data_IF_351837699165
#
_entry.id   IF_351837699165
#
_cell.length_a   1.000
_cell.length_b   1.000
_cell.length_c   1.000
_cell.angle_alpha   90.00
_cell.angle_beta   90.00
_cell.angle_gamma   90.00
#
_symmetry.space_group_name_H-M   'P 1'
#
loop_
_entity.id
_entity.type
_entity.pdbx_description
1 polymer ?
#
# COMPACT_ATOMS: atom_id res chain seq x y z
N UNK A 1 -24.99 -63.62 18.62
CA UNK A 1 -24.14 -63.57 20.43
C UNK A 1 -23.03 -63.16 19.29
N UNK A 2 -23.08 -61.18 18.71
CA UNK A 2 -23.22 -59.99 19.44
C UNK A 2 -22.08 -59.87 20.52
N UNK A 3 -21.21 -58.54 19.70
CA UNK A 3 -20.30 -57.17 20.22
C UNK A 3 -18.88 -57.80 20.55
N UNK A 4 -18.67 -56.52 19.56
CA UNK A 4 -17.77 -55.72 20.15
C UNK A 4 -16.29 -55.29 20.45
N UNK A 5 -15.12 -54.69 19.85
CA UNK A 5 -14.89 -53.59 19.29
C UNK A 5 -13.76 -53.26 19.17
N UNK A 6 -12.73 -52.87 18.66
CA UNK A 6 -12.64 -51.11 18.75
C UNK A 6 -11.76 -50.87 17.70
N UNK A 7 -12.35 -50.20 15.97
CA UNK A 7 -11.54 -49.74 15.05
C UNK A 7 -11.74 -47.99 14.82
N UNK A 8 -10.79 -47.55 15.07
CA UNK A 8 -10.37 -46.02 15.33
C UNK A 8 -10.68 -45.65 13.98
N UNK A 9 -12.12 -45.13 13.24
CA UNK A 9 -12.41 -44.53 11.99
C UNK A 9 -11.64 -43.32 12.63
N UNK A 10 -10.17 -43.30 11.77
CA UNK A 10 -9.73 -41.76 11.44
C UNK A 10 -10.51 -41.00 10.26
N UNK A 11 -11.37 -40.14 10.40
CA UNK A 11 -11.78 -39.62 9.43
C UNK A 11 -10.64 -38.36 8.97
N UNK A 12 -9.86 -39.34 8.00
CA UNK A 12 -9.04 -38.36 7.17
C UNK A 12 -10.01 -37.34 6.24
N UNK A 13 -10.15 -36.16 6.86
CA UNK A 13 -10.87 -35.07 5.95
C UNK A 13 -9.96 -34.96 5.30
N UNK A 14 -9.72 -34.87 3.67
CA UNK A 14 -8.69 -34.68 2.77
C UNK A 14 -8.41 -33.17 2.76
N UNK A 15 -7.84 -32.97 3.09
CA UNK A 15 -7.22 -31.15 2.85
C UNK A 15 -7.02 -30.99 1.36
N UNK A 16 -7.39 -31.93 0.31
CA UNK A 16 -7.41 -31.88 -1.07
C UNK A 16 -8.48 -30.87 -1.66
N UNK A 17 -9.90 -31.01 -0.83
CA UNK A 17 -10.80 -30.15 -1.14
C UNK A 17 -11.16 -28.45 -0.87
N UNK A 18 -9.53 -28.17 -0.30
CA UNK A 18 -9.32 -26.66 0.08
C UNK A 18 -9.18 -25.68 -0.87
N UNK A 19 -8.02 -26.46 -1.86
CA UNK A 19 -7.19 -25.56 -2.70
C UNK A 19 -7.76 -25.68 -3.95
N UNK A 20 -8.86 -25.54 -4.12
CA UNK A 20 -9.61 -24.88 -5.61
C UNK A 20 -9.31 -23.26 -5.26
N UNK A 21 -8.66 -22.97 -5.94
CA UNK A 21 -8.35 -21.15 -6.11
C UNK A 21 -9.69 -20.95 -6.82
N UNK A 22 -10.65 -20.71 -6.56
CA UNK A 22 -12.13 -19.90 -6.75
C UNK A 22 -11.67 -18.40 -7.65
N UNK A 23 -12.90 -18.03 -8.10
CA UNK A 23 -12.99 -16.90 -8.95
C UNK A 23 -12.60 -15.56 -8.10
N UNK A 24 -11.49 -14.89 -9.21
CA UNK A 24 -11.32 -13.52 -8.87
C UNK A 24 -13.37 -12.70 -8.91
N UNK A 25 -13.09 -12.42 -7.73
CA UNK A 25 -14.69 -11.41 -7.55
C UNK A 25 -14.54 -10.51 -8.46
N UNK A 26 -15.54 -9.83 -9.07
CA UNK A 26 -15.99 -8.59 -9.28
C UNK A 26 -15.47 -7.79 -8.12
N UNK A 27 -14.69 -6.78 -8.67
CA UNK A 27 -14.85 -5.26 -8.11
C UNK A 27 -15.94 -4.42 -7.82
N UNK A 28 -16.78 -4.37 -6.43
CA UNK A 28 -17.99 -4.04 -6.50
C UNK A 28 -17.72 -2.63 -5.82
N UNK A 29 -17.33 -2.72 -5.07
CA UNK A 29 -16.60 -1.49 -3.92
C UNK A 29 -15.35 -0.97 -4.02
N UNK A 30 -15.10 0.21 -4.59
CA UNK A 30 -13.89 0.54 -4.28
C UNK A 30 -13.50 1.83 -3.23
N UNK A 31 -12.87 1.91 -2.19
CA UNK A 31 -12.79 2.56 -1.45
C UNK A 31 -11.56 3.75 -2.03
N UNK A 32 -11.50 5.19 -1.47
CA UNK A 32 -11.31 6.28 -2.03
C UNK A 32 -10.80 7.04 -0.92
N UNK A 33 -9.59 7.12 -0.27
CA UNK A 33 -8.91 7.72 0.52
C UNK A 33 -8.33 9.29 0.24
N UNK A 34 -8.59 10.14 0.66
CA UNK A 34 -7.73 11.51 0.73
C UNK A 34 -7.28 11.56 2.18
N UNK A 35 -5.78 11.07 1.22
CA UNK A 35 -4.51 11.77 2.50
C UNK A 35 -4.74 13.22 3.10
N UNK A 36 -4.13 12.82 4.58
CA UNK A 36 -4.59 13.88 5.69
C UNK A 36 -5.74 14.73 5.78
N UNK A 37 -5.81 15.38 6.30
CA UNK A 37 -6.69 16.44 6.94
C UNK A 37 -6.45 17.31 7.96
N UNK A 38 -7.75 18.23 7.50
CA UNK A 38 -7.16 19.80 8.98
C UNK A 38 -7.43 19.00 10.55
N UNK A 39 -7.21 19.16 11.01
CA UNK A 39 -6.67 19.07 12.43
C UNK A 39 -7.69 19.53 13.32
N UNK A 40 -8.32 19.09 14.52
CA UNK A 40 -8.84 19.76 15.98
C UNK A 40 -8.02 20.97 16.38
N UNK A 41 -8.69 21.98 16.30
CA UNK A 41 -7.74 23.26 16.06
C UNK A 41 -7.57 24.29 14.89
N UNK A 42 -7.44 23.53 13.76
CA UNK A 42 -7.46 24.77 12.59
C UNK A 42 -6.26 24.30 11.49
N UNK A 43 -5.21 23.33 12.91
CA UNK A 43 -3.71 22.77 11.75
C UNK A 43 -3.76 21.93 10.75
N UNK A 44 -2.62 22.62 9.73
CA UNK A 44 -2.53 21.07 8.64
C UNK A 44 -1.67 19.69 8.95
N UNK A 45 -2.08 18.52 8.99
CA UNK A 45 -1.02 17.49 8.38
C UNK A 45 -0.63 17.55 7.22
N UNK A 46 0.64 16.61 7.32
CA UNK A 46 0.99 16.39 6.12
C UNK A 46 2.20 17.53 5.40
N UNK A 47 2.45 17.54 4.32
CA UNK A 47 3.67 18.35 3.63
C UNK A 47 2.32 19.38 3.29
N UNK A 48 3.19 20.25 3.17
CA UNK A 48 2.95 21.93 2.89
C UNK A 48 4.10 22.29 1.55
N UNK A 49 3.24 22.85 0.42
CA UNK A 49 4.48 23.33 -0.42
C UNK A 49 4.34 25.55 0.05
N UNK A 50 4.69 26.12 -1.11
CA UNK A 50 4.93 27.58 -0.91
C UNK A 50 3.58 28.32 -0.43
N UNK A 51 2.47 27.56 -1.27
CA UNK A 51 1.03 28.54 -0.60
C UNK A 51 0.00 27.05 -0.66
N UNK A 52 0.07 25.78 -0.94
CA UNK A 52 -0.78 25.16 -0.30
C UNK A 52 -0.31 23.66 0.38
N UNK A 53 -1.14 22.98 0.51
CA UNK A 53 -1.52 22.32 1.53
C UNK A 53 -1.79 20.50 0.79
N UNK A 54 -0.72 19.40 1.20
CA UNK A 54 -1.22 18.49 1.06
C UNK A 54 -2.96 17.97 1.21
N UNK A 55 -3.68 18.28 1.83
CA UNK A 55 -4.32 17.46 2.38
C UNK A 55 -5.78 18.02 1.35
N UNK A 56 -5.58 19.32 1.13
CA UNK A 56 -6.44 20.63 0.24
C UNK A 56 -6.45 19.68 -0.92
N UNK A 57 -5.16 19.55 -1.77
CA UNK A 57 -5.20 19.05 -2.88
C UNK A 57 -5.58 17.47 -3.03
N UNK A 58 -5.51 16.66 -2.03
CA UNK A 58 -5.95 15.10 -1.57
C UNK A 58 -7.11 15.08 -2.02
N UNK A 59 -7.80 16.09 -0.86
CA UNK A 59 -9.33 16.09 -0.94
C UNK A 59 -9.84 16.55 -2.26
N UNK A 60 -9.55 17.44 -3.01
CA UNK A 60 -9.77 18.27 -4.63
C UNK A 60 -9.42 17.07 -5.54
N UNK A 61 -8.40 16.52 -5.48
CA UNK A 61 -8.19 15.43 -6.33
C UNK A 61 -8.90 13.63 -5.95
N UNK A 62 -9.50 13.58 -4.38
CA UNK A 62 -10.14 12.18 -4.13
C UNK A 62 -11.42 12.66 -4.89
N UNK A 63 -12.24 14.22 -4.43
CA UNK A 63 -13.51 13.96 -5.10
C UNK A 63 -13.63 14.18 -6.26
N UNK A 64 -12.88 14.76 -7.63
CA UNK A 64 -13.19 14.54 -8.67
C UNK A 64 -12.76 13.04 -9.38
N UNK A 65 -11.84 12.38 -8.36
CA UNK A 65 -11.77 11.03 -8.74
C UNK A 65 -13.14 10.19 -8.87
N UNK A 66 -13.75 9.95 -7.26
CA UNK A 66 -15.22 9.89 -7.22
C UNK A 66 -16.37 10.23 -8.10
N UNK A 67 -16.26 11.57 -8.91
CA UNK A 67 -16.63 12.03 -9.74
C UNK A 67 -16.77 10.86 -11.11
N UNK A 68 -15.53 10.91 -11.19
CA UNK A 68 -14.47 10.40 -12.54
C UNK A 68 -14.65 8.92 -12.53
N UNK A 69 -14.82 8.19 -11.50
CA UNK A 69 -14.72 6.47 -11.48
C UNK A 69 -16.67 6.41 -11.52
N UNK A 70 -17.75 7.29 -10.87
CA UNK A 70 -18.66 6.95 -10.88
C UNK A 70 -19.41 7.24 -12.17
N UNK A 71 -18.87 8.25 -12.76
CA UNK A 71 -19.08 8.28 -14.47
C UNK A 71 -18.75 7.25 -15.41
N UNK A 72 -17.51 6.42 -14.99
CA UNK A 72 -17.02 5.43 -15.90
C UNK A 72 -17.05 4.11 -15.64
N UNK A 73 -17.24 4.18 -14.43
CA UNK A 73 -17.77 2.76 -13.66
C UNK A 73 -19.03 2.78 -12.92
N UNK A 74 -20.35 2.82 -13.47
CA UNK A 74 -21.34 3.34 -12.44
C UNK A 74 -21.75 2.10 -12.02
N UNK A 75 -21.43 0.27 -12.01
CA UNK A 75 -21.12 -0.33 -11.20
C UNK A 75 -21.38 -0.47 -10.32
N UNK A 76 -19.78 0.24 -9.83
CA UNK A 76 -18.69 -0.02 -8.51
C UNK A 76 -19.49 1.28 -7.58
N UNK A 77 -19.45 0.93 -6.82
CA UNK A 77 -19.66 1.27 -5.50
C UNK A 77 -18.78 2.45 -4.82
N UNK A 78 -18.74 3.13 -4.91
CA UNK A 78 -17.62 4.06 -3.71
C UNK A 78 -17.60 4.40 -2.88
N UNK A 79 -17.02 4.27 -1.74
CA UNK A 79 -16.75 4.91 -0.56
C UNK A 79 -15.94 5.89 0.06
N UNK A 80 -15.80 7.08 0.56
CA UNK A 80 -15.02 7.78 0.63
C UNK A 80 -14.13 7.64 2.07
N UNK A 81 -13.11 7.39 2.72
CA UNK A 81 -13.37 7.35 3.89
C UNK A 81 -13.03 8.96 4.59
N UNK A 82 -12.88 10.36 3.95
CA UNK A 82 -12.87 11.25 4.58
C UNK A 82 -13.62 12.14 3.45
N UNK A 83 -15.02 12.26 3.23
CA UNK A 83 -15.52 13.19 2.40
C UNK A 83 -15.80 14.95 2.63
N UNK A 84 -14.79 15.28 3.80
CA UNK A 84 -14.71 16.50 4.25
C UNK A 84 -13.10 16.86 4.57
N UNK A 85 -13.24 18.18 5.07
CA UNK A 85 -11.75 18.75 5.21
C UNK A 85 -11.25 18.04 6.52
N UNK A 86 -11.97 17.80 7.06
CA UNK A 86 -11.49 17.30 8.73
C UNK A 86 -10.74 16.22 8.60
N UNK A 87 -9.32 16.08 9.58
CA UNK A 87 -8.59 14.88 9.59
C UNK A 87 -9.42 13.52 10.15
N UNK A 88 -9.55 11.82 9.39
CA UNK A 88 -9.93 11.10 9.72
C UNK A 88 -8.70 10.62 10.30
N UNK A 89 -8.75 9.69 11.30
CA UNK A 89 -7.84 9.16 12.49
C UNK A 89 -7.07 7.78 11.14
N UNK A 90 -5.91 7.59 10.93
CA UNK A 90 -5.09 6.13 10.27
C UNK A 90 -6.15 5.06 10.62
N UNK A 91 -6.46 4.94 11.96
CA UNK A 91 -7.03 3.53 12.21
C UNK A 91 -8.38 3.87 11.25
N UNK A 92 -9.14 4.73 11.72
CA UNK A 92 -10.53 4.95 11.39
C UNK A 92 -10.58 4.69 9.86
N UNK A 93 -9.52 4.82 9.14
CA UNK A 93 -9.91 5.48 7.58
C UNK A 93 -9.80 3.32 7.44
N UNK A 94 -8.84 2.65 7.85
CA UNK A 94 -8.69 1.69 8.00
C UNK A 94 -10.09 0.72 8.29
N UNK A 95 -10.52 0.96 8.93
CA UNK A 95 -11.77 0.49 9.79
C UNK A 95 -13.17 0.26 8.95
N UNK A 96 -13.11 2.16 8.14
CA UNK A 96 -13.95 2.31 7.08
C UNK A 96 -14.47 1.54 5.85
N UNK A 97 -12.76 1.11 5.32
CA UNK A 97 -12.47 0.32 4.23
C UNK A 97 -13.02 -0.71 4.60
N UNK A 98 -12.52 -1.61 5.74
CA UNK A 98 -12.98 -2.85 6.32
C UNK A 98 -14.34 -3.31 6.60
N UNK A 99 -15.53 -2.22 7.43
CA UNK A 99 -16.46 -2.43 7.71
C UNK A 99 -17.55 -2.16 6.36
N UNK A 100 -16.48 -1.61 5.40
CA UNK A 100 -17.60 -1.51 4.23
C UNK A 100 -17.07 -2.40 3.03
N UNK A 101 -16.43 -3.67 3.66
CA UNK A 101 -16.27 -4.55 2.16
C UNK A 101 -15.45 -4.52 1.10
N UNK A 102 -14.48 -3.42 1.35
CA UNK A 102 -13.64 -3.00 0.12
C UNK A 102 -13.06 -3.78 -0.79
N UNK A 103 -13.08 -3.87 -2.17
CA UNK A 103 -12.60 -4.59 -3.23
C UNK A 103 -11.30 -4.15 -3.43
N UNK A 104 -11.03 -2.85 -3.63
CA UNK A 104 -9.79 -2.06 -3.70
C UNK A 104 -9.52 -0.95 -2.82
N UNK A 105 -8.55 -0.30 -2.04
CA UNK A 105 -8.54 0.62 -1.55
C UNK A 105 -7.13 1.58 -2.39
N UNK A 106 -7.25 2.89 -2.16
CA UNK A 106 -7.01 4.02 -2.90
C UNK A 106 -6.49 4.83 -2.24
N UNK A 107 -5.65 5.44 -1.74
CA UNK A 107 -5.31 6.56 -0.92
C UNK A 107 -4.26 7.62 -2.19
N UNK A 108 -4.62 8.70 -2.22
CA UNK A 108 -3.96 9.77 -2.31
C UNK A 108 -3.63 11.05 -1.81
N UNK A 109 -2.40 10.92 -2.03
CA UNK A 109 -1.27 11.83 -1.21
C UNK A 109 -0.52 12.78 -2.27
N UNK A 110 0.18 13.90 -1.48
CA UNK A 110 0.81 14.92 -2.64
C UNK A 110 2.54 14.39 -1.45
N UNK A 111 3.27 14.22 -2.47
CA UNK A 111 4.63 14.18 -1.84
C UNK A 111 5.84 15.06 -1.22
N UNK A 112 6.59 15.13 -0.84
CA UNK A 112 7.40 15.81 -0.52
C UNK A 112 8.96 15.73 -0.63
N UNK A 113 9.90 16.70 -0.85
CA UNK A 113 11.21 16.43 -0.69
C UNK A 113 11.68 17.35 -0.11
N UNK A 114 12.02 17.32 1.55
CA UNK A 114 12.72 18.65 2.32
C UNK A 114 14.21 18.97 1.50
N UNK A 115 14.43 19.89 1.91
CA UNK A 115 15.40 20.84 1.19
C UNK A 115 17.06 19.89 1.91
N UNK A 116 17.60 20.01 1.39
CA UNK A 116 19.01 19.26 2.27
C UNK A 116 20.57 20.80 2.10
N UNK A 117 20.36 20.64 3.90
CA UNK A 117 21.36 21.34 3.86
C UNK A 117 22.77 20.94 3.27
N UNK A 118 23.22 22.56 2.46
CA UNK A 118 24.82 22.16 1.71
C UNK A 118 25.78 22.65 2.50
N UNK A 119 26.95 22.67 2.18
CA UNK A 119 28.06 23.57 2.78
C UNK A 119 29.05 23.93 1.72
N UNK A 120 29.08 25.36 1.76
CA UNK A 120 30.97 25.46 0.23
C UNK A 120 31.96 26.21 1.55
N UNK A 121 32.98 25.90 1.37
CA UNK A 121 34.53 26.34 2.13
C UNK A 121 34.35 27.57 1.76
N UNK A 122 34.07 28.86 2.62
CA UNK A 122 34.12 29.93 1.99
C UNK A 122 35.70 30.60 2.05
N UNK A 123 36.76 30.04 3.16
CA UNK A 123 38.08 30.64 3.52
C UNK A 123 38.16 29.70 4.56
N UNK A 124 39.34 30.13 5.49
CA UNK A 124 39.85 29.79 6.09
C UNK A 124 40.04 30.51 7.02
N UNK A 125 40.34 30.63 8.60
CA UNK A 125 40.03 31.63 9.46
C UNK A 125 41.08 30.75 10.77
N UNK A 126 42.14 31.76 10.98
CA UNK A 126 43.17 30.86 12.11
C UNK A 126 42.28 30.96 13.78
N UNK A 127 42.06 29.59 14.17
CA UNK A 127 41.91 29.14 15.07
C UNK A 127 42.80 29.18 16.31
N UNK A 128 42.88 30.05 17.44
CA UNK A 128 43.96 29.87 18.25
C UNK A 128 43.14 28.86 19.52
N UNK A 129 44.18 27.96 19.61
CA UNK A 129 43.91 26.97 21.00
C UNK A 129 45.08 27.14 21.79
N UNK A 130 45.00 26.57 23.06
CA UNK A 130 45.77 26.25 24.87
C UNK A 130 45.78 25.15 24.81
N UNK A 131 47.09 24.12 24.93
CA UNK A 131 47.39 23.23 25.96
C UNK A 131 47.95 23.65 27.07
N UNK A 132 48.02 22.74 28.61
CA UNK A 132 48.38 22.73 29.02
C UNK A 132 48.09 23.43 30.51
N UNK A 133 47.97 23.82 31.34
CA UNK A 133 47.25 24.01 32.64
C UNK A 133 48.81 25.06 33.56
N UNK A 134 47.75 25.99 34.07
CA UNK A 134 48.32 27.11 34.97
C UNK A 134 49.68 28.03 33.96
N UNK A 135 50.70 27.82 34.59
CA UNK A 135 51.95 28.47 34.21
C UNK A 135 52.54 27.82 32.92
N UNK A 136 51.72 26.35 32.47
CA UNK A 136 52.38 25.74 31.77
C UNK A 136 51.68 26.19 30.38
N UNK A 137 50.64 26.69 30.46
CA UNK A 137 49.83 27.33 29.45
C UNK A 137 50.62 27.72 28.39
N UNK A 138 50.34 27.52 27.17
CA UNK A 138 50.76 27.43 25.73
C UNK A 138 49.80 27.86 24.66
N UNK A 139 50.31 29.08 23.99
CA UNK A 139 48.82 29.73 22.82
C UNK A 139 49.88 28.65 21.85
N UNK A 140 48.64 27.99 20.92
CA UNK A 140 48.85 27.63 19.52
C UNK A 140 47.73 28.31 18.44
N UNK A 141 48.43 28.17 17.16
CA UNK A 141 47.70 28.45 16.30
C UNK A 141 47.38 27.62 14.96
N UNK A 142 46.25 27.52 14.51
CA UNK A 142 45.66 26.68 13.41
C UNK A 142 44.88 27.28 12.49
N UNK A 143 45.20 27.27 10.99
CA UNK A 143 44.20 27.31 10.17
C UNK A 143 43.00 26.47 9.90
N UNK A 144 41.96 26.77 10.26
CA UNK A 144 40.75 25.84 9.96
C UNK A 144 39.84 26.12 8.75
N UNK A 145 39.06 25.74 8.13
CA UNK A 145 38.13 25.69 6.95
C UNK A 145 36.83 26.90 7.55
N UNK A 146 36.67 28.08 6.95
CA UNK A 146 35.40 28.34 6.92
C UNK A 146 34.12 27.88 6.46
N UNK A 147 33.10 27.98 6.84
CA UNK A 147 31.95 27.28 6.09
C UNK A 147 30.61 28.34 5.94
N UNK A 148 30.51 28.31 4.71
CA UNK A 148 28.97 29.11 4.46
C UNK A 148 27.66 27.46 4.22
N UNK A 149 26.82 27.94 5.06
CA UNK A 149 25.57 27.02 4.71
C UNK A 149 24.16 27.53 4.21
N UNK A 150 23.80 26.84 3.00
CA UNK A 150 22.72 27.14 2.51
C UNK A 150 21.97 25.95 2.36
N UNK A 151 20.46 26.05 2.29
CA UNK A 151 19.53 25.19 1.84
C UNK A 151 19.41 24.61 0.04
N UNK A 152 19.50 23.55 -0.12
CA UNK A 152 19.78 23.41 -1.85
C UNK A 152 18.30 22.23 -1.92
N UNK A 153 17.24 23.04 -2.26
CA UNK A 153 16.11 22.92 -2.27
C UNK A 153 15.99 21.56 -3.78
N UNK A 154 15.44 20.30 -3.52
CA UNK A 154 15.07 19.12 -4.70
C UNK A 154 14.28 19.92 -5.76
N UNK A 155 14.70 20.15 -7.32
CA UNK A 155 13.35 19.69 -8.38
C UNK A 155 12.69 18.24 -8.47
N UNK A 156 13.17 17.47 -7.74
CA UNK A 156 12.21 16.20 -7.90
C UNK A 156 10.63 16.74 -7.77
N UNK A 157 10.09 16.01 -9.07
CA UNK A 157 8.79 15.93 -9.89
C UNK A 157 8.72 14.11 -9.85
N UNK A 158 7.20 14.53 -10.40
CA UNK A 158 6.58 12.75 -11.08
C UNK A 158 5.42 12.35 -9.94
N UNK A 159 5.32 10.90 -10.61
CA UNK A 159 4.34 10.20 -9.76
C UNK A 159 4.97 8.77 -8.82
N UNK A 160 4.83 8.72 -7.76
CA UNK A 160 4.88 7.59 -7.16
C UNK A 160 3.71 6.69 -6.61
N UNK A 161 3.39 5.42 -6.98
CA UNK A 161 2.74 4.64 -6.48
C UNK A 161 3.47 3.56 -5.15
N UNK A 162 2.74 3.36 -4.24
CA UNK A 162 3.11 2.48 -3.35
C UNK A 162 2.27 1.15 -2.95
N UNK A 163 2.58 0.50 -2.53
CA UNK A 163 2.24 -1.13 -1.84
C UNK A 163 2.61 -1.01 -0.66
N UNK A 164 2.17 -2.20 0.19
CA UNK A 164 2.53 -2.21 1.66
C UNK A 164 4.00 -2.92 1.27
N UNK A 165 5.05 -2.53 2.01
CA UNK A 165 6.30 -3.24 2.18
C UNK A 165 6.05 -4.36 2.84
N UNK A 166 6.84 -6.00 1.91
CA UNK A 166 7.04 -7.24 2.17
C UNK A 166 7.96 -7.20 4.20
N UNK A 167 8.16 -6.27 4.57
CA UNK A 167 8.27 -6.84 6.00
C UNK A 167 7.37 -5.99 7.23
N UNK A 168 5.82 -6.00 6.53
CA UNK A 168 4.84 -6.04 6.79
C UNK A 168 3.44 -6.71 6.04
N UNK A 169 4.25 -7.93 5.74
CA UNK A 169 2.80 -8.90 5.52
C UNK A 169 2.41 -9.14 6.31
N UNK A 170 2.92 -9.83 7.41
CA UNK A 170 2.03 -10.28 9.12
C UNK A 170 0.84 -9.27 9.65
N UNK A 171 1.27 -7.85 9.35
CA UNK A 171 0.63 -6.98 9.59
C UNK A 171 -0.72 -6.71 8.80
N UNK A 172 -0.46 -7.15 7.59
CA UNK A 172 -1.52 -7.75 6.41
C UNK A 172 -2.36 -8.61 6.57
N UNK A 173 -1.85 -10.30 6.86
CA UNK A 173 -2.55 -10.93 7.15
C UNK A 173 -3.41 -11.13 8.72
N UNK A 174 -2.79 -10.48 9.75
CA UNK A 174 -3.86 -9.89 10.93
C UNK A 174 -4.91 -9.24 10.32
N UNK A 175 -4.48 -8.29 9.96
CA UNK A 175 -5.92 -7.45 8.96
C UNK A 175 -6.71 -8.67 8.16
N UNK A 176 -6.28 -9.04 7.71
CA UNK A 176 -7.44 -10.30 6.85
C UNK A 176 -7.92 -11.21 7.46
N UNK A 177 -7.19 -11.85 8.68
CA UNK A 177 -7.42 -12.22 9.83
C UNK A 177 -8.42 -12.00 10.57
N UNK A 178 -8.67 -10.64 11.29
CA UNK A 178 -9.75 -9.80 11.93
C UNK A 178 -10.96 -9.53 11.30
N UNK A 179 -10.65 -9.11 9.65
CA UNK A 179 -12.27 -9.40 9.10
C UNK A 179 -12.24 -10.07 8.19
N UNK A 180 -12.55 -11.49 8.18
CA UNK A 180 -12.74 -12.75 8.50
C UNK A 180 -14.22 -12.98 7.86
N UNK A 181 -14.85 -12.28 8.21
CA UNK A 181 -16.02 -11.98 8.18
C UNK A 181 -16.82 -11.62 6.70
N UNK A 182 -15.76 -10.25 6.24
CA UNK A 182 -15.92 -9.70 5.06
C UNK A 182 -15.46 -10.69 3.73
N UNK A 183 -15.22 -11.99 3.89
CA UNK A 183 -15.17 -12.84 2.90
C UNK A 183 -15.98 -13.69 2.59
N UNK A 184 -17.26 -13.69 3.23
CA UNK A 184 -18.52 -14.09 2.95
C UNK A 184 -18.98 -14.02 1.74
N UNK A 185 -18.01 -15.15 1.00
CA UNK A 185 -19.03 -15.80 -0.14
C UNK A 185 -20.42 -16.20 -0.25
N UNK A 186 -20.98 -16.37 -1.28
CA UNK A 186 -22.33 -16.87 -1.65
C UNK A 186 -21.78 -18.40 -0.96
N UNK A 187 -22.01 -19.31 -0.19
CA UNK A 187 -21.54 -20.37 0.54
C UNK A 187 -20.38 -20.50 1.47
N UNK A 188 -19.81 -19.45 1.87
CA UNK A 188 -18.92 -19.38 3.25
C UNK A 188 -19.48 -20.41 4.03
N UNK A 189 -20.71 -19.69 4.71
CA UNK A 189 -21.51 -19.87 5.88
C UNK A 189 -21.58 -21.78 5.63
N UNK A 190 -21.93 -22.33 4.65
CA UNK A 190 -22.38 -23.50 4.71
C UNK A 190 -21.10 -24.73 4.22
N UNK A 191 -19.49 -24.49 4.04
CA UNK A 191 -18.59 -24.58 3.61
C UNK A 191 -17.80 -24.50 4.74
N UNK A 192 -17.75 -23.11 5.80
CA UNK A 192 -16.24 -23.34 6.87
C UNK A 192 -17.51 -22.68 8.31
N UNK A 193 -18.29 -23.06 8.08
CA UNK A 193 -18.88 -23.26 9.77
C UNK A 193 -17.72 -23.42 10.76
N UNK A 194 -17.76 -22.66 11.94
CA UNK A 194 -17.12 -22.54 12.87
C UNK A 194 -14.97 -22.60 12.75
N UNK A 195 -15.02 -21.73 11.13
CA UNK A 195 -13.16 -21.80 11.60
C UNK A 195 -12.73 -20.97 12.48
N UNK A 196 -12.24 -21.55 13.50
CA UNK A 196 -11.28 -20.71 14.38
C UNK A 196 -10.14 -19.45 13.60
N UNK A 197 -10.26 -18.32 13.54
CA UNK A 197 -9.48 -17.37 12.85
C UNK A 197 -7.88 -17.81 13.60
N UNK A 198 -7.78 -18.59 14.31
CA UNK A 198 -6.41 -19.10 14.71
C UNK A 198 -5.63 -20.62 14.00
N UNK A 199 -7.07 -20.67 13.78
CA UNK A 199 -6.67 -22.35 12.83
C UNK A 199 -5.11 -22.31 12.01
N UNK A 200 -4.83 -23.45 11.86
CA UNK A 200 -3.65 -23.78 10.57
C UNK A 200 -4.05 -23.44 9.31
N UNK A 201 -5.51 -24.01 8.80
CA UNK A 201 -6.28 -23.87 8.00
C UNK A 201 -6.29 -22.42 7.61
N UNK A 202 -6.86 -21.84 8.19
CA UNK A 202 -7.44 -19.91 8.38
C UNK A 202 -6.19 -19.57 8.20
N UNK A 203 -4.78 -19.51 8.67
CA UNK A 203 -3.45 -19.16 8.41
C UNK A 203 -3.47 -19.19 7.11
N UNK A 204 -3.20 -20.68 6.75
CA UNK A 204 -3.07 -21.01 5.76
C UNK A 204 -3.59 -20.37 4.15
N UNK A 205 -5.36 -20.09 4.50
CA UNK A 205 -6.28 -18.96 3.62
C UNK A 205 -5.61 -17.90 3.50
N UNK A 206 -5.31 -17.71 4.87
CA UNK A 206 -5.04 -15.87 5.00
C UNK A 206 -3.56 -15.34 4.52
N UNK A 207 -2.40 -16.28 4.46
CA UNK A 207 -0.90 -16.33 3.62
C UNK A 207 -1.42 -16.21 2.47
N UNK A 208 -2.08 -17.22 1.69
CA UNK A 208 -2.45 -17.22 0.43
C UNK A 208 -3.03 -16.12 0.01
N UNK A 209 -4.38 -15.47 0.31
CA UNK A 209 -4.99 -14.34 0.02
C UNK A 209 -4.22 -13.27 0.59
N UNK A 210 -3.26 -13.03 0.91
CA UNK A 210 -2.35 -11.79 1.47
C UNK A 210 -1.43 -11.98 -0.30
N UNK A 211 -0.92 -13.21 -0.56
CA UNK A 211 -0.06 -12.66 -1.81
C UNK A 211 -1.00 -12.85 -3.00
N UNK A 212 -1.82 -12.94 -3.13
CA UNK A 212 -3.07 -12.30 -4.17
C UNK A 212 -3.51 -11.16 -4.16
N UNK A 213 -3.44 -10.43 -2.85
CA UNK A 213 -3.39 -8.83 -2.36
C UNK A 213 -2.50 -8.33 -2.80
N UNK A 214 -1.68 -8.81 -2.73
CA UNK A 214 -0.01 -7.97 -2.50
C UNK A 214 -0.23 -8.48 -4.33
N UNK A 215 -0.08 -9.44 -5.30
CA UNK A 215 -0.19 -9.31 -6.77
C UNK A 215 -1.50 -8.75 -7.27
N UNK A 216 -2.24 -8.59 -6.74
CA UNK A 216 -3.44 -7.30 -7.27
C UNK A 216 -2.88 -5.76 -6.78
N UNK A 217 -2.63 -5.58 -5.90
CA UNK A 217 -1.82 -4.42 -5.28
C UNK A 217 -0.98 -3.80 -6.28
N UNK A 218 0.16 -4.36 -6.48
CA UNK A 218 1.52 -4.25 -7.62
C UNK A 218 0.77 -4.35 -8.99
N UNK A 219 0.40 -4.80 -9.53
CA UNK A 219 -0.97 -4.58 -10.91
C UNK A 219 -1.43 -3.46 -10.66
N UNK A 220 -2.52 -2.84 -9.66
CA UNK A 220 -3.07 -1.48 -9.54
C UNK A 220 -2.28 -0.29 -9.77
N UNK A 221 -0.91 -0.50 -8.92
CA UNK A 221 -0.05 0.44 -9.18
C UNK A 221 1.01 0.55 -10.18
N UNK A 222 0.95 -0.27 -10.93
CA UNK A 222 1.78 -0.24 -12.15
C UNK A 222 0.47 0.26 -13.65
N UNK A 223 -0.42 -0.26 -13.07
CA UNK A 223 -1.19 0.58 -13.91
C UNK A 223 -1.47 2.38 -13.87
N UNK A 224 -1.59 2.96 -12.58
CA UNK A 224 -1.65 4.16 -12.36
C UNK A 224 -0.35 4.53 -12.46
N UNK A 225 0.97 4.21 -12.22
CA UNK A 225 2.32 4.93 -12.97
C UNK A 225 2.28 4.84 -14.77
N UNK A 226 1.77 4.21 -14.99
CA UNK A 226 1.41 3.80 -16.60
C UNK A 226 0.33 4.88 -17.06
N UNK A 227 -0.81 5.03 -16.71
CA UNK A 227 -1.59 5.89 -17.05
C UNK A 227 -0.94 7.91 -16.91
N UNK A 228 -0.51 7.87 -15.72
CA UNK A 228 0.41 9.06 -15.34
C UNK A 228 1.76 9.34 -16.71
N UNK A 229 2.19 7.99 -16.59
CA UNK A 229 3.56 8.20 -18.16
C UNK A 229 2.45 9.27 -19.40
N UNK A 230 1.44 7.98 -19.43
CA UNK A 230 0.31 8.26 -20.91
C UNK A 230 0.00 9.91 -20.79
N UNK A 231 -0.19 10.36 -19.67
CA UNK A 231 -0.66 11.94 -19.25
C UNK A 231 0.43 12.99 -19.84
N UNK A 232 1.33 12.19 -20.22
CA UNK A 232 2.81 13.05 -20.28
C UNK A 232 3.27 13.45 -18.45
N UNK A 233 3.06 13.13 -17.87
CA UNK A 233 3.74 13.16 -16.60
C UNK A 233 4.98 12.10 -16.22
N UNK A 234 5.75 12.81 -15.47
CA UNK A 234 7.19 11.48 -14.90
C UNK A 234 6.43 10.68 -14.05
N UNK A 235 6.66 9.14 -14.68
CA UNK A 235 6.29 8.14 -13.38
C UNK A 235 7.48 8.06 -13.14
N UNK A 236 7.72 7.72 -11.75
CA UNK A 236 9.04 7.40 -10.84
C UNK A 236 8.76 5.58 -10.53
N UNK A 237 7.41 5.84 -10.94
CA UNK A 237 7.24 4.12 -10.63
C UNK A 237 6.59 3.63 -9.25
N UNK A 238 6.34 1.89 -9.42
CA UNK A 238 5.91 1.40 -8.06
C UNK A 238 6.82 0.88 -6.79
N UNK A 239 6.74 1.28 -6.13
CA UNK A 239 7.31 0.97 -4.96
C UNK A 239 6.77 0.32 -3.85
N UNK A 240 7.84 -0.40 -2.97
CA UNK A 240 7.84 -0.38 -1.10
C UNK A 240 8.32 0.37 -0.67
N UNK A 241 7.97 1.37 0.51
CA UNK A 241 9.24 1.86 1.55
C UNK A 241 9.71 0.59 2.49
N UNK A 242 10.77 1.17 2.80
CA UNK A 242 11.39 0.30 3.89
C UNK A 242 10.38 0.74 4.97
N UNK A 243 9.98 2.04 5.39
CA UNK A 243 9.17 2.66 6.43
C UNK A 243 7.81 1.81 5.90
N UNK A 244 6.79 1.76 6.61
CA UNK A 244 5.06 0.84 6.59
C UNK A 244 4.49 1.53 6.14
N UNK A 245 3.54 1.84 5.51
CA UNK A 245 2.22 2.94 5.24
C UNK A 245 1.36 1.77 5.80
N UNK A 246 1.32 2.14 7.44
CA UNK A 246 0.38 1.68 8.00
C UNK A 246 -0.89 1.61 7.71
N UNK A 247 -1.96 2.17 7.21
CA UNK A 247 -3.28 2.40 6.08
C UNK A 247 -3.14 0.85 5.04
N UNK A 248 -2.15 0.76 4.86
CA UNK A 248 -1.71 -0.04 3.46
C UNK A 248 -1.88 -1.33 3.92
N UNK A 249 -1.38 -1.15 5.50
CA UNK A 249 -1.31 -2.96 6.09
C UNK A 249 -2.39 -3.02 6.61
N UNK A 250 -3.12 -2.22 7.16
CA UNK A 250 -4.78 -2.51 8.04
C UNK A 250 -5.98 -2.66 7.13
N UNK A 251 -5.90 -2.67 6.03
CA UNK A 251 -6.88 -2.51 5.00
C UNK A 251 -6.55 -4.13 4.90
N UNK A 252 -7.92 -4.95 4.80
CA UNK A 252 -8.09 -6.44 4.70
C UNK A 252 -7.96 -7.06 3.06
N UNK A 253 -8.02 -5.95 2.15
CA UNK A 253 -8.26 -5.69 0.56
C UNK A 253 -6.26 -5.45 0.10
N UNK A 254 -6.58 -5.59 -1.62
CA UNK A 254 -6.00 -4.69 -2.60
C UNK A 254 -5.55 -3.29 -2.12
N UNK A 255 -4.21 -2.74 -1.70
CA UNK A 255 -4.23 -1.15 -1.43
C UNK A 255 -3.02 -0.69 -2.30
N UNK A 256 -3.66 0.36 -2.24
CA UNK A 256 -2.46 1.18 -3.22
C UNK A 256 -2.51 2.51 -2.41
N UNK A 257 -1.21 3.40 -2.23
CA UNK A 257 -0.85 5.12 -1.65
C UNK A 257 -0.33 5.31 -3.20
N UNK A 258 -0.65 6.46 -3.74
CA UNK A 258 -0.60 6.95 -5.15
C UNK A 258 -0.19 8.53 -5.00
N UNK A 259 1.09 9.76 -4.91
CA UNK A 259 1.39 10.13 -4.62
C UNK A 259 2.01 10.59 -5.93
N UNK A 260 0.41 12.08 -6.13
CA UNK A 260 0.26 12.19 -7.34
C UNK A 260 1.45 13.19 -7.95
N UNK A 261 2.42 13.54 -7.29
CA UNK A 261 3.29 14.54 -7.43
C UNK A 261 4.25 15.39 -6.01
N UNK A 262 4.58 16.15 -6.40
CA UNK A 262 6.37 16.71 -5.52
C UNK A 262 5.83 18.50 -4.70
N UNK A 263 5.06 18.29 -3.65
CA UNK A 263 4.31 19.59 -3.55
C UNK A 263 5.69 20.53 -3.46
N UNK A 264 6.49 20.14 -3.17
CA UNK A 264 7.90 20.94 -2.53
C UNK A 264 8.37 21.52 -4.19
N UNK A 265 8.22 20.90 -5.28
CA UNK A 265 8.23 21.60 -6.84
C UNK A 265 7.40 22.59 -7.20
N UNK A 266 7.76 23.67 -7.66
CA UNK A 266 6.94 25.03 -7.96
C UNK A 266 5.70 24.08 -9.19
N UNK A 267 6.55 23.65 -9.92
CA UNK A 267 5.49 23.31 -10.85
C UNK A 267 4.44 22.00 -11.45
N UNK A 268 4.97 21.42 -10.28
CA UNK A 268 4.03 20.23 -9.60
C UNK A 268 2.84 20.88 -8.61
N UNK A 269 3.85 21.97 -8.02
CA UNK A 269 2.42 22.48 -7.14
C UNK A 269 1.55 23.51 -7.65
N UNK A 270 2.17 24.05 -8.69
CA UNK A 270 0.77 24.78 -9.45
C UNK A 270 -0.15 23.87 -10.31
N UNK A 271 0.39 22.94 -11.08
CA UNK A 271 -0.07 21.90 -11.34
C UNK A 271 -1.54 20.95 -10.51
N UNK A 272 -1.06 20.95 -9.70
CA UNK A 272 -2.06 20.32 -8.52
C UNK A 272 -2.83 20.54 -7.85
N UNK A 273 -2.61 22.37 -7.54
CA UNK A 273 -3.66 23.30 -7.43
C UNK A 273 -4.87 23.75 -8.30
N UNK A 274 -4.38 23.12 -9.80
CA UNK A 274 -5.04 23.44 -10.84
C UNK A 274 -6.42 23.26 -11.24
N UNK A 275 -7.45 23.43 -11.53
CA UNK A 275 -8.38 22.77 -12.06
C UNK A 275 -8.05 21.43 -12.92
N UNK A 276 -7.34 21.93 -14.14
CA UNK A 276 -7.09 21.19 -14.94
C UNK A 276 -6.13 19.86 -14.85
N UNK A 277 -5.18 20.35 -13.99
CA UNK A 277 -4.16 19.38 -13.41
C UNK A 277 -4.97 18.51 -12.33
N UNK A 278 -5.78 18.58 -11.55
CA UNK A 278 -6.79 17.87 -10.60
C UNK A 278 -7.83 16.79 -11.65
N UNK A 279 -8.40 17.41 -12.64
CA UNK A 279 -9.24 16.88 -12.87
C UNK A 279 -8.10 15.71 -14.09
N UNK A 280 -7.72 15.91 -14.91
CA UNK A 280 -6.35 15.18 -15.28
C UNK A 280 -5.76 13.97 -14.52
N UNK A 281 -5.50 14.59 -13.40
CA UNK A 281 -5.11 13.49 -12.05
C UNK A 281 -5.87 12.12 -12.19
N UNK A 282 -7.59 13.09 -11.64
CA UNK A 282 -8.55 11.78 -11.66
C UNK A 282 -9.24 11.33 -12.40
N UNK A 283 -8.58 11.32 -14.04
CA UNK A 283 -8.75 10.61 -15.00
C UNK A 283 -8.15 9.48 -14.79
N UNK A 284 -6.90 9.69 -14.92
CA UNK A 284 -5.63 8.97 -15.29
C UNK A 284 -5.80 7.54 -13.71
N UNK A 285 -6.49 8.03 -12.54
CA UNK A 285 -6.90 6.92 -11.88
C UNK A 285 -8.40 6.26 -12.02
N UNK A 286 -8.69 7.10 -12.54
CA UNK A 286 -10.41 6.21 -13.48
C UNK A 286 -9.74 4.95 -14.39
N UNK A 287 -9.18 5.95 -15.48
CA UNK A 287 -8.66 4.73 -16.61
C UNK A 287 -7.75 3.52 -15.93
N UNK A 288 -6.76 4.08 -15.11
CA UNK A 288 -5.94 2.83 -14.29
C UNK A 288 -6.97 2.29 -13.50
N UNK A 289 -7.75 2.02 -12.99
CA UNK A 289 -9.26 1.50 -12.76
C UNK A 289 -9.53 0.86 -13.64
N UNK A 290 -10.20 1.08 -14.49
CA UNK A 290 -10.59 0.56 -15.63
C UNK A 290 -9.76 -0.65 -16.19
N UNK A 291 -8.39 -0.55 -16.74
CA UNK A 291 -7.30 -0.88 -17.19
C UNK A 291 -7.19 -2.62 -15.96
N UNK A 292 -7.35 -1.90 -15.02
CA UNK A 292 -7.15 -3.15 -13.81
C UNK A 292 -8.33 -4.12 -13.35
N UNK A 293 -9.46 -3.53 -14.19
CA UNK A 293 -11.23 -4.65 -13.76
C UNK A 293 -10.67 -5.23 -14.91
N UNK A 294 -10.10 -4.94 -16.71
CA UNK A 294 -9.97 -5.84 -17.47
C UNK A 294 -8.89 -6.46 -17.66
N UNK A 295 -7.88 -6.70 -16.53
CA UNK A 295 -6.91 -7.40 -16.02
C UNK A 295 -7.54 -8.58 -15.43
N UNK A 296 -8.48 -7.79 -14.32
CA UNK A 296 -8.95 -9.02 -13.40
C UNK A 296 -9.76 -9.96 -14.22
N UNK A 297 -10.60 -9.34 -14.88
CA UNK A 297 -11.77 -10.21 -15.98
C UNK A 297 -10.70 -11.45 -16.89
N UNK A 298 -9.84 -10.43 -17.47
CA UNK A 298 -8.91 -11.43 -18.41
C UNK A 298 -8.03 -12.88 -17.26
N UNK A 299 -7.79 -12.85 -16.08
CA UNK A 299 -6.96 -13.00 -15.51
C UNK A 299 -8.08 -14.04 -14.42
N UNK A 300 -9.54 -14.07 -14.76
CA UNK A 300 -10.28 -14.74 -14.37
C UNK A 300 -10.74 -16.34 -14.66
N UNK A 301 -10.33 -17.23 -14.28
CA UNK A 301 -10.48 -18.90 -15.16
C UNK A 301 -11.73 -19.03 -15.28
N UNK A 302 -11.85 -19.36 -16.14
CA UNK A 302 -13.01 -19.87 -16.92
C UNK A 302 -13.99 -20.91 -16.15
N UNK A 303 -15.45 -20.93 -15.68
CA UNK A 303 -16.13 -21.53 -14.92
C UNK A 303 -16.21 -22.88 -15.59
N UNK A 304 -15.67 -23.83 -16.33
CA UNK A 304 -15.98 -25.18 -16.93
C UNK A 304 -14.19 -26.39 -17.38
N UNK A 305 -13.02 -26.05 -16.57
CA UNK A 305 -12.17 -26.75 -16.83
C UNK A 305 -11.55 -27.03 -15.38
N UNK A 306 -11.93 -27.72 -14.66
CA UNK A 306 -11.17 -28.77 -13.84
C UNK A 306 -12.03 -30.09 -13.67
N UNK A 307 -11.04 -30.67 -14.68
CA UNK A 307 -10.78 -32.27 -14.02
C UNK A 307 -9.99 -32.20 -13.84
N UNK A 308 -9.81 -32.51 -12.53
CA UNK A 308 -8.76 -32.57 -11.87
C UNK A 308 -8.73 -33.99 -11.17
N UNK A 309 -8.23 -35.25 -11.83
CA UNK A 309 -8.06 -36.67 -11.40
C UNK A 309 -8.03 -36.59 -9.46
N UNK A 310 -8.62 -37.10 -8.96
CA UNK A 310 -8.49 -37.81 -8.03
C UNK A 310 -7.32 -38.48 -7.43
N UNK A 311 -6.36 -37.87 -7.13
CA UNK A 311 -5.51 -38.65 -6.11
C UNK A 311 -4.02 -37.89 -6.82
N UNK A 312 -3.31 -37.43 -6.75
CA UNK A 312 -1.70 -36.91 -6.12
C UNK A 312 -1.94 -35.70 -5.90
N UNK A 313 -2.00 -35.11 -4.96
CA UNK A 313 -2.23 -33.72 -4.49
C UNK A 313 -1.57 -33.06 -3.20
N UNK A 314 -1.29 -34.20 -1.94
CA UNK A 314 -0.31 -33.41 -0.86
C UNK A 314 0.92 -33.54 -0.79
N UNK A 315 1.63 -34.75 -1.03
CA UNK A 315 2.88 -34.84 -0.64
C UNK A 315 3.83 -33.82 -2.28
N UNK A 316 3.34 -33.43 -3.66
CA UNK A 316 4.14 -32.69 -4.29
C UNK A 316 3.87 -31.09 -3.94
N UNK A 317 3.20 -30.91 -2.74
CA UNK A 317 2.81 -29.84 -2.76
C UNK A 317 3.28 -28.99 -1.44
N UNK A 318 3.74 -29.73 -0.41
CA UNK A 318 4.37 -29.69 0.56
C UNK A 318 5.90 -29.85 0.02
N UNK A 319 6.40 -31.01 -0.67
CA UNK A 319 7.61 -30.85 -1.41
C UNK A 319 8.10 -29.57 -1.97
N UNK A 320 7.17 -29.64 -2.81
CA UNK A 320 7.18 -27.77 -3.23
C UNK A 320 7.40 -26.55 -2.33
N UNK A 321 6.72 -26.73 -1.25
CA UNK A 321 7.02 -25.58 0.32
C UNK A 321 8.22 -25.60 0.47
N UNK A 322 9.08 -27.10 0.70
CA UNK A 322 9.92 -26.99 1.09
C UNK A 322 11.58 -26.80 0.20
N UNK A 323 10.84 -26.99 -0.54
CA UNK A 323 11.80 -26.91 -1.84
C UNK A 323 12.07 -24.95 -2.18
N UNK A 324 11.12 -24.32 -1.88
CA UNK A 324 10.69 -23.17 -1.87
C UNK A 324 11.55 -22.70 -0.56
N UNK A 325 11.30 -22.99 0.73
CA UNK A 325 11.68 -22.53 1.68
C UNK A 325 13.26 -22.82 1.70
N UNK A 326 13.52 -23.53 1.69
CA UNK A 326 15.00 -24.04 1.17
C UNK A 326 15.97 -23.18 0.35
N UNK A 327 15.32 -22.56 -0.86
CA UNK A 327 15.88 -21.97 -1.86
C UNK A 327 15.87 -20.16 -0.84
N UNK A 328 15.13 -20.38 -0.10
CA UNK A 328 14.82 -18.72 0.93
C UNK A 328 16.29 -18.75 1.37
N UNK A 329 16.61 -19.90 2.21
CA UNK A 329 17.16 -20.01 3.59
C UNK A 329 18.77 -20.03 2.97
N UNK A 330 19.13 -20.42 1.50
CA UNK A 330 20.17 -20.67 1.40
C UNK A 330 20.43 -19.05 0.41
N UNK A 331 19.59 -18.28 -0.07
CA UNK A 331 19.65 -17.18 -0.54
C UNK A 331 19.86 -15.77 0.52
N UNK A 332 20.06 -16.14 1.76
CA UNK A 332 20.19 -14.83 2.73
C UNK A 332 21.15 -15.74 4.13
N UNK A 333 22.14 -16.63 3.10
CA UNK A 333 23.76 -16.73 3.63
C UNK A 333 24.84 -16.22 2.86
#
# INVERSE_FOLDING_TARGET
>A
MLKKTLAALFGVLSVAGLLALKKPQPIKTVIIDAGHGVMKGGGYNGAHGSYSYEDEICLAIAKKAVAQIAKDHPNIRIVETRPGRDIVGLHERADIANANNGDLFISIHVNAMPPRQAREQVGTETQVYYTGKGKKKKKHTRQVPRYRYYNVYPNTKGTQTYIWGAHKTEDKEIAIRENAQMFSEENYREKYNDIDPNSPEFIALSAVKTKQYWKRSSRMADFVEAEFAKSGRVSQGSYQRQKGIWVLQATAMPSVLIETGFITNKEEEDYLNSEKGQQETAECISRALGNYLDWLEKNRVPAGTTNVPAGSGSAAFLQAIEQHEQVRIKSTR
#
